data_IF_571102385629
#
_entry.id   IF_571102385629
#
_cell.length_a   1.000
_cell.length_b   1.000
_cell.length_c   1.000
_cell.angle_alpha   90.00
_cell.angle_beta   90.00
_cell.angle_gamma   90.00
#
_symmetry.space_group_name_H-M   'P 1'
#
loop_
_entity.id
_entity.type
_entity.pdbx_description
1 polymer ?
#
# COMPACT_ATOMS: atom_id res chain seq x y z
N UNK A 1 42.17 15.22 10.86
CA UNK A 1 40.71 15.60 10.57
C UNK A 1 40.05 14.54 9.92
N UNK A 2 39.22 14.16 10.53
CA UNK A 2 38.13 13.27 10.38
C UNK A 2 37.13 13.89 8.68
N UNK A 3 37.16 12.96 7.48
CA UNK A 3 36.63 13.51 6.87
C UNK A 3 34.75 12.58 6.60
N UNK A 4 34.33 13.78 6.48
CA UNK A 4 32.21 12.89 6.68
C UNK A 4 31.91 12.47 5.84
N UNK A 5 32.00 10.99 5.92
CA UNK A 5 31.17 10.52 5.00
C UNK A 5 29.65 10.84 4.94
N UNK A 6 29.26 12.14 4.65
CA UNK A 6 27.96 12.31 3.45
C UNK A 6 27.91 11.39 2.51
N UNK A 7 26.97 9.89 2.01
CA UNK A 7 26.98 9.57 1.30
C UNK A 7 25.52 8.93 1.14
N UNK A 8 24.88 9.23 2.28
CA UNK A 8 23.38 8.84 1.68
C UNK A 8 22.98 9.17 0.48
N UNK A 9 23.23 8.91 -0.72
CA UNK A 9 22.79 8.74 -1.83
C UNK A 9 20.85 8.68 -2.00
N UNK A 10 20.54 10.02 -2.36
CA UNK A 10 19.04 9.90 -1.89
C UNK A 10 18.49 8.86 -3.24
N UNK A 11 18.11 7.83 -2.76
CA UNK A 11 17.69 6.72 -3.93
C UNK A 11 16.48 7.21 -4.59
N UNK A 12 16.53 7.47 -5.51
CA UNK A 12 15.28 7.68 -6.17
C UNK A 12 14.24 7.20 -5.97
N UNK A 13 13.14 7.10 -5.72
CA UNK A 13 11.58 6.66 -5.41
C UNK A 13 11.52 5.74 -6.84
N UNK A 14 11.53 4.00 -6.02
CA UNK A 14 11.04 3.47 -7.38
C UNK A 14 9.76 3.75 -7.33
N UNK A 15 9.03 4.42 -8.65
CA UNK A 15 7.77 4.14 -8.68
C UNK A 15 7.41 2.54 -9.21
N UNK A 16 6.87 1.97 -8.24
CA UNK A 16 5.50 0.71 -8.40
C UNK A 16 5.08 0.31 -9.93
N UNK A 17 4.88 -0.05 -10.68
CA UNK A 17 4.06 -0.88 -11.39
C UNK A 17 2.81 -1.10 -10.62
N UNK A 18 1.59 -0.36 -10.76
CA UNK A 18 0.39 -0.94 -11.14
C UNK A 18 -0.36 -1.04 -11.73
N UNK A 19 -1.49 -1.92 -11.75
CA UNK A 19 -2.83 -2.14 -12.60
C UNK A 19 -3.55 -0.84 -12.05
N UNK A 20 -5.05 -1.08 -12.97
CA UNK A 20 -5.70 -0.36 -12.27
C UNK A 20 -6.13 -1.17 -11.09
N UNK A 21 -6.46 -2.15 -11.31
CA UNK A 21 -7.56 -2.69 -10.05
C UNK A 21 -6.33 -2.97 -8.83
N UNK A 22 -5.24 -3.33 -9.01
CA UNK A 22 -4.46 -2.89 -7.94
C UNK A 22 -4.03 -1.67 -7.27
N UNK A 23 -4.20 -0.89 -8.09
CA UNK A 23 -3.95 0.60 -7.59
C UNK A 23 -5.35 1.21 -6.95
N UNK A 24 -6.49 0.67 -7.42
CA UNK A 24 -7.86 1.07 -7.34
C UNK A 24 -7.86 0.23 -5.46
N UNK A 25 -7.67 -1.30 -5.05
CA UNK A 25 -7.61 -1.78 -3.92
C UNK A 25 -6.00 -1.03 -3.20
N UNK A 26 -5.31 -0.46 -3.57
CA UNK A 26 -4.20 -0.28 -2.53
C UNK A 26 -5.08 1.10 -2.30
N UNK A 27 -5.36 2.29 -3.02
CA UNK A 27 -6.34 3.14 -2.75
C UNK A 27 -7.27 3.59 -1.40
N UNK A 28 -8.11 1.75 -1.95
CA UNK A 28 -9.20 1.56 -0.90
C UNK A 28 -8.68 1.54 0.64
N UNK A 29 -8.01 0.33 0.16
CA UNK A 29 -7.29 -0.13 2.10
C UNK A 29 -6.43 1.03 2.56
N UNK A 30 -5.61 2.01 1.72
CA UNK A 30 -4.62 2.99 2.10
C UNK A 30 -5.36 4.52 2.62
N UNK A 31 -6.68 4.19 2.06
CA UNK A 31 -7.16 5.99 1.86
C UNK A 31 -7.09 6.59 3.15
N UNK A 32 -6.63 6.31 4.45
CA UNK A 32 -6.59 7.26 5.44
C UNK A 32 -5.41 7.76 5.77
N UNK A 33 -4.72 6.80 5.07
CA UNK A 33 -2.89 7.67 4.54
C UNK A 33 -3.45 8.70 3.65
N UNK A 34 -3.55 8.63 2.02
CA UNK A 34 -3.83 9.47 1.45
C UNK A 34 -4.29 11.25 2.08
N UNK A 35 -5.60 10.28 2.93
CA UNK A 35 -6.13 12.01 3.47
C UNK A 35 -5.65 12.13 4.88
N UNK A 36 -3.78 11.71 5.26
CA UNK A 36 -3.62 12.27 6.03
C UNK A 36 -4.07 12.44 7.16
N UNK A 37 -5.29 11.58 7.71
CA UNK A 37 -5.62 11.25 9.09
C UNK A 37 -4.91 10.82 10.23
N UNK A 38 -4.94 11.44 11.33
CA UNK A 38 -3.76 11.22 12.58
C UNK A 38 -3.94 9.60 12.48
N UNK A 39 -2.66 8.97 12.90
CA UNK A 39 -2.11 7.67 13.14
C UNK A 39 -2.84 6.60 12.15
N UNK A 40 -2.89 7.14 10.52
CA UNK A 40 -3.56 6.16 9.48
C UNK A 40 -3.40 4.91 10.04
N UNK A 41 -4.41 3.90 9.98
CA UNK A 41 -3.97 2.51 9.73
C UNK A 41 -4.99 2.07 8.99
N UNK A 42 -4.58 0.79 7.93
CA UNK A 42 -5.17 0.27 6.58
C UNK A 42 -6.80 -0.01 6.93
N UNK A 43 -7.07 -0.30 6.08
CA UNK A 43 -8.51 -0.90 6.32
C UNK A 43 -8.41 -2.46 6.54
N UNK A 44 -9.66 -2.62 7.02
CA UNK A 44 -9.64 -4.13 6.87
C UNK A 44 -10.09 -5.21 5.15
N UNK A 45 -9.39 -6.28 5.20
CA UNK A 45 -9.77 -6.85 4.03
C UNK A 45 -11.36 -6.78 3.90
N UNK A 46 -12.43 -6.73 4.35
CA UNK A 46 -13.54 -6.71 5.12
C UNK A 46 -14.15 -5.31 4.41
N UNK A 47 -13.82 -4.43 5.14
CA UNK A 47 -14.36 -3.12 4.75
C UNK A 47 -13.53 -2.45 3.29
N UNK A 48 -12.19 -3.04 2.71
CA UNK A 48 -12.24 -2.49 1.45
C UNK A 48 -12.62 -3.31 0.87
N UNK A 49 -13.12 -4.91 0.98
CA UNK A 49 -14.30 -5.26 -0.12
C UNK A 49 -15.18 -4.89 -0.26
N UNK A 50 -16.40 -4.51 0.62
CA UNK A 50 -17.18 -3.91 0.54
C UNK A 50 -17.52 -2.83 0.11
N UNK A 51 -16.29 -1.62 0.18
CA UNK A 51 -16.48 -0.63 -0.61
C UNK A 51 -15.85 -0.76 -1.94
N UNK A 52 -15.14 -1.49 -2.43
CA UNK A 52 -15.04 -2.30 -3.95
C UNK A 52 -15.85 -2.47 -4.93
N UNK A 53 -16.81 -3.32 -4.04
CA UNK A 53 -17.82 -3.54 -4.17
C UNK A 53 -19.01 -2.62 -4.53
N UNK A 54 -19.20 -1.61 -3.62
CA UNK A 54 -19.62 -0.44 -3.73
C UNK A 54 -19.35 0.56 -5.90
N UNK A 55 -17.87 0.61 -5.67
CA UNK A 55 -17.28 0.87 -6.46
C UNK A 55 -17.59 0.31 -8.08
N UNK A 56 -16.97 -1.26 -7.83
CA UNK A 56 -17.30 -1.64 -9.08
C UNK A 56 -18.10 -3.14 -8.41
N UNK A 57 -19.13 -2.95 -8.62
CA UNK A 57 -20.17 -4.07 -8.62
C UNK A 57 -20.10 -5.33 -9.56
N UNK A 58 -19.60 -5.09 -10.48
CA UNK A 58 -19.71 -6.32 -11.14
C UNK A 58 -18.63 -6.98 -11.31
N UNK A 59 -17.52 -6.17 -10.69
CA UNK A 59 -16.33 -6.81 -10.74
C UNK A 59 -16.30 -8.34 -10.13
N UNK A 60 -17.03 -8.37 -8.88
CA UNK A 60 -17.19 -9.36 -8.17
C UNK A 60 -16.29 -9.90 -6.68
N UNK A 61 -15.56 -8.36 -6.11
CA UNK A 61 -15.00 -8.39 -5.29
C UNK A 61 -15.31 -9.02 -4.01
N UNK A 62 -14.36 -9.23 -3.10
CA UNK A 62 -14.61 -10.49 -2.04
C UNK A 62 -13.41 -9.93 -1.44
N UNK A 63 -13.59 -10.38 0.28
CA UNK A 63 -12.07 -10.01 1.36
C UNK A 63 -11.61 -10.74 0.98
N UNK A 64 -11.26 -11.99 0.19
CA UNK A 64 -10.29 -13.08 -0.01
C UNK A 64 -9.33 -12.59 -1.40
N UNK A 65 -10.47 -11.57 -2.28
CA UNK A 65 -9.40 -11.33 -3.56
C UNK A 65 -9.01 -10.24 -3.36
N UNK A 66 -9.53 -9.26 -2.16
CA UNK A 66 -8.18 -8.47 -1.61
C UNK A 66 -7.31 -8.87 -0.59
N UNK A 67 -7.12 -9.57 -0.32
CA UNK A 67 -6.03 -10.36 0.78
C UNK A 67 -5.11 -10.77 -0.35
N UNK A 68 -5.63 -11.38 -1.84
CA UNK A 68 -4.67 -11.98 -2.60
C UNK A 68 -4.09 -10.67 -3.46
N UNK A 69 -4.79 -10.43 -3.93
CA UNK A 69 -3.95 -8.94 -4.76
C UNK A 69 -2.92 -8.10 -3.82
N UNK A 70 -3.45 -7.66 -2.93
CA UNK A 70 -2.83 -7.09 -1.87
C UNK A 70 -1.46 -8.07 -1.53
N UNK A 71 -1.47 -9.47 -1.46
CA UNK A 71 -0.06 -10.16 -0.75
C UNK A 71 0.49 -10.54 -2.55
N UNK A 72 -0.12 -10.13 -3.94
CA UNK A 72 0.66 -10.55 -4.60
C UNK A 72 1.63 -9.45 -4.76
N UNK A 73 1.13 -8.28 -4.32
CA UNK A 73 1.86 -6.81 -4.76
C UNK A 73 2.91 -6.60 -3.75
N UNK A 74 2.81 -7.24 -2.43
CA UNK A 74 3.61 -7.46 -1.60
C UNK A 74 4.87 -8.17 -1.57
N UNK A 75 4.35 -9.52 -2.46
CA UNK A 75 5.23 -10.16 -2.85
C UNK A 75 6.27 -9.54 -4.05
N UNK A 76 5.57 -8.83 -5.00
CA UNK A 76 6.09 -8.05 -6.28
C UNK A 76 7.66 -7.29 -5.37
N UNK A 77 6.82 -6.76 -4.79
CA UNK A 77 7.90 -5.14 -4.07
C UNK A 77 8.68 -5.94 -2.97
N UNK A 78 8.36 -6.77 -2.65
CA UNK A 78 10.17 -7.65 -1.70
C UNK A 78 10.56 -8.18 -2.01
N UNK A 79 10.41 -8.39 -3.54
CA UNK A 79 11.68 -9.16 -4.23
C UNK A 79 12.16 -8.05 -5.41
N UNK A 80 11.62 -7.14 -5.29
CA UNK A 80 12.37 -5.67 -5.83
C UNK A 80 13.37 -4.81 -4.48
N UNK A 81 13.10 -5.34 -3.42
CA UNK A 81 14.20 -4.73 -2.17
C UNK A 81 13.52 -4.11 -1.56
N UNK A 82 12.12 -4.20 -1.51
CA UNK A 82 11.61 -3.49 -0.38
C UNK A 82 11.40 -3.38 0.86
N UNK A 83 12.08 -3.75 1.94
CA UNK A 83 12.58 -3.80 3.27
C UNK A 83 10.96 -4.11 4.23
N UNK A 84 10.34 -5.04 4.97
CA UNK A 84 9.57 -4.69 6.31
C UNK A 84 7.82 -5.39 5.58
N UNK A 85 8.03 -6.27 4.61
CA UNK A 85 7.06 -6.54 3.75
C UNK A 85 7.05 -8.14 3.30
N UNK A 86 7.84 -8.69 4.58
CA UNK A 86 7.42 -10.44 4.76
C UNK A 86 7.30 -10.24 6.40
N UNK A 87 6.82 -11.61 6.73
CA UNK A 87 6.94 -11.84 8.01
C UNK A 87 7.80 -11.85 8.94
N UNK A 88 9.26 -12.45 8.21
CA UNK A 88 10.68 -12.65 8.41
C UNK A 88 11.37 -11.90 8.84
N UNK A 89 11.09 -10.30 8.24
CA UNK A 89 11.38 -8.83 8.39
C UNK A 89 10.70 -8.57 9.80
N UNK A 90 9.37 -8.44 9.79
CA UNK A 90 8.45 -7.46 10.15
C UNK A 90 8.70 -8.43 12.14
N UNK A 91 9.02 -9.66 11.99
CA UNK A 91 8.94 -10.43 13.02
C UNK A 91 7.11 -10.66 13.93
N UNK A 92 7.21 -11.50 14.45
CA UNK A 92 5.51 -12.33 15.27
C UNK A 92 5.49 -11.52 16.54
N UNK A 93 4.26 -10.72 16.66
CA UNK A 93 2.95 -10.97 15.69
C UNK A 93 2.78 -10.16 14.45
N UNK A 94 2.99 -10.28 13.34
CA UNK A 94 2.46 -9.69 12.24
C UNK A 94 1.85 -8.18 12.25
N UNK A 95 0.69 -9.02 12.62
CA UNK A 95 -0.83 -8.01 12.96
C UNK A 95 -1.15 -7.54 11.25
N UNK A 96 -1.25 -5.62 11.59
CA UNK A 96 -1.54 -5.14 10.04
C UNK A 96 -0.22 -4.32 9.90
N UNK A 97 0.72 -4.82 10.49
CA UNK A 97 2.06 -3.97 10.61
C UNK A 97 2.72 -4.32 8.71
N UNK A 98 2.58 -5.30 8.16
CA UNK A 98 2.95 -5.33 6.96
C UNK A 98 2.16 -4.46 5.69
N UNK A 99 0.84 -4.12 6.27
CA UNK A 99 -0.62 -3.51 5.18
C UNK A 99 -0.03 -2.15 5.21
N UNK A 100 0.06 -1.97 6.88
CA UNK A 100 0.95 -0.66 7.53
C UNK A 100 2.06 0.14 6.53
N UNK A 101 3.65 -0.91 6.58
CA UNK A 101 4.69 -0.55 6.02
C UNK A 101 4.54 -1.08 4.43
N UNK A 102 3.69 -1.77 3.76
CA UNK A 102 2.56 -1.65 2.06
C UNK A 102 2.47 -0.01 1.86
N UNK A 103 1.70 0.49 2.77
CA UNK A 103 1.21 1.94 2.32
C UNK A 103 1.97 2.95 2.27
N UNK A 104 2.35 2.61 3.60
CA UNK A 104 3.78 3.51 4.06
C UNK A 104 4.52 3.70 2.64
N UNK A 105 5.21 3.00 2.49
CA UNK A 105 5.91 2.51 1.04
C UNK A 105 5.68 3.66 -0.09
N UNK A 106 4.26 2.97 -0.69
CA UNK A 106 3.51 3.44 -1.70
C UNK A 106 3.52 4.57 -1.14
N UNK A 107 3.10 5.65 -0.40
CA UNK A 107 2.68 6.93 -0.45
C UNK A 107 4.41 7.52 0.07
N UNK A 108 5.17 7.32 0.27
CA UNK A 108 6.65 7.53 0.45
C UNK A 108 7.58 7.72 -0.97
N UNK A 109 7.06 6.26 -1.61
CA UNK A 109 7.57 6.39 -3.45
C UNK A 109 6.91 7.27 -4.31
N UNK A 110 5.60 8.05 -4.00
CA UNK A 110 4.53 8.69 -4.85
C UNK A 110 4.27 7.56 -5.82
N UNK A 111 4.10 6.38 -5.47
CA UNK A 111 3.33 5.12 -6.00
C UNK A 111 1.55 5.74 -6.46
N UNK A 112 1.19 5.72 -4.81
CA UNK A 112 0.12 6.28 -4.36
C UNK A 112 0.00 7.91 -4.21
N UNK A 113 -0.93 8.60 -4.45
CA UNK A 113 -0.76 9.85 -4.43
C UNK A 113 -2.24 10.65 -4.05
N UNK A 114 -2.83 11.08 -3.17
CA UNK A 114 -3.81 11.72 -2.80
C UNK A 114 -4.70 12.13 -4.17
N UNK A 115 -4.40 12.34 -5.35
CA UNK A 115 -5.11 12.29 -6.20
C UNK A 115 -6.17 11.25 -7.15
N UNK A 116 -5.34 9.51 -6.60
CA UNK A 116 -6.11 8.37 -6.28
C UNK A 116 -7.30 8.38 -5.82
N UNK A 117 -7.64 8.92 -4.76
CA UNK A 117 -8.80 8.95 -3.89
C UNK A 117 -10.21 9.41 -5.10
N UNK A 118 -10.09 9.96 -6.07
CA UNK A 118 -10.97 10.62 -7.00
C UNK A 118 -11.66 9.62 -7.66
N UNK A 119 -10.87 8.54 -7.34
CA UNK A 119 -11.32 6.71 -8.20
C UNK A 119 -12.18 6.53 -7.22
N UNK A 120 -12.57 6.85 -5.80
CA UNK A 120 -13.26 6.69 -4.92
C UNK A 120 -14.79 6.74 -5.40
N UNK A 121 -14.65 8.16 -5.92
CA UNK A 121 -15.96 8.86 -6.22
C UNK A 121 -16.11 9.71 -5.46
N UNK A 122 -16.71 11.12 -5.86
CA UNK A 122 -16.80 12.67 -5.67
C UNK A 122 -17.14 12.63 -4.03
N UNK A 123 -16.84 13.22 -3.44
CA UNK A 123 -17.62 13.86 -2.21
C UNK A 123 -18.91 14.66 -2.57
#
# INVERSE_FOLDING_TARGET
RPAARHRDATQQPVLWRLDDDERLVLTVLGQRYLLHEHRPQPLSWRQAADQLAEIQPDAGWTPKRVEHAVTAIRTRMSKGGVPGLTREEVGEPVGNALNDNLIRELVLSTTLVPPDLEQLGDT
#
